data_IF_995426037660
#
_entry.id   IF_995426037660
#
_cell.length_a   1.000
_cell.length_b   1.000
_cell.length_c   1.000
_cell.angle_alpha   90.00
_cell.angle_beta   90.00
_cell.angle_gamma   90.00
#
_symmetry.space_group_name_H-M   'P 1'
#
loop_
_entity.id
_entity.type
_entity.pdbx_description
1 polymer ?
#
# COMPACT_ATOMS: atom_id res chain seq x y z
N UNK A 1 -8.37 -10.36 -16.69
CA UNK A 1 -7.93 -10.29 -15.17
C UNK A 1 -6.61 -10.14 -15.71
N UNK A 2 -5.53 -10.52 -16.53
CA UNK A 2 -3.63 -9.88 -16.54
C UNK A 2 -3.47 -8.92 -16.80
N UNK A 3 -4.70 -7.47 -16.66
CA UNK A 3 -4.61 -6.54 -16.53
C UNK A 3 -4.68 -5.93 -15.46
N UNK A 4 -5.89 -5.97 -14.60
CA UNK A 4 -5.77 -5.87 -13.37
C UNK A 4 -5.16 -6.00 -12.47
N UNK A 5 -4.28 -7.36 -12.26
CA UNK A 5 -3.41 -7.93 -11.41
C UNK A 5 -2.48 -7.02 -11.73
N UNK A 6 -1.77 -6.59 -13.04
CA UNK A 6 -0.86 -5.72 -13.73
C UNK A 6 -0.40 -4.37 -12.92
N UNK A 7 -1.91 -3.73 -12.97
CA UNK A 7 -2.14 -2.44 -12.37
C UNK A 7 -2.27 -2.36 -11.15
N UNK A 8 -3.02 -3.47 -10.49
CA UNK A 8 -2.54 -3.67 -8.56
C UNK A 8 -1.13 -3.47 -8.29
N UNK A 9 -0.57 -4.71 -9.19
CA UNK A 9 0.86 -4.31 -8.55
C UNK A 9 1.87 -3.40 -8.93
N UNK A 10 1.51 -2.55 -9.87
CA UNK A 10 2.18 -1.43 -10.46
C UNK A 10 1.94 -0.56 -8.95
N UNK A 11 0.65 -0.05 -9.10
CA UNK A 11 0.34 0.96 -7.93
C UNK A 11 0.90 0.53 -6.61
N UNK A 12 0.83 -0.88 -5.76
CA UNK A 12 1.12 -1.24 -4.93
C UNK A 12 3.17 -1.42 -4.61
N UNK A 13 3.16 -1.30 -5.74
CA UNK A 13 4.94 -1.52 -5.52
C UNK A 13 5.42 -0.08 -5.28
N UNK A 14 4.59 1.30 -6.34
CA UNK A 14 5.11 2.37 -6.34
C UNK A 14 4.64 3.33 -4.80
N UNK A 15 3.58 2.83 -4.44
CA UNK A 15 3.30 2.69 -2.84
C UNK A 15 4.47 2.54 -1.85
N UNK A 16 4.69 0.97 -2.25
CA UNK A 16 5.84 0.94 -1.44
C UNK A 16 7.02 1.09 -1.51
N UNK A 17 7.92 1.43 -2.53
CA UNK A 17 8.69 2.31 -2.77
C UNK A 17 8.86 3.83 -1.88
N UNK A 18 7.53 4.29 -2.28
CA UNK A 18 7.44 5.81 -1.80
C UNK A 18 7.44 6.12 -0.30
N UNK A 19 7.05 5.02 0.47
CA UNK A 19 6.41 4.94 1.62
C UNK A 19 8.14 4.02 2.36
N UNK A 20 8.93 3.27 1.82
CA UNK A 20 9.91 2.41 2.63
C UNK A 20 8.68 1.51 3.15
N UNK A 21 8.13 0.52 2.79
CA UNK A 21 6.89 -0.02 3.08
C UNK A 21 7.43 -1.91 2.54
N UNK A 22 7.57 -2.99 3.22
CA UNK A 22 7.49 -3.87 1.93
C UNK A 22 5.68 -4.34 1.80
N UNK A 23 5.62 -4.43 0.95
CA UNK A 23 4.57 -5.49 -0.28
C UNK A 23 3.93 -6.45 0.58
N UNK A 24 4.46 -7.78 1.32
CA UNK A 24 4.22 -8.52 1.87
C UNK A 24 3.60 -7.78 3.21
N UNK A 25 3.86 -6.79 3.93
CA UNK A 25 3.52 -6.63 5.13
C UNK A 25 1.78 -5.65 5.40
N UNK A 26 1.42 -5.73 3.93
CA UNK A 26 0.06 -4.98 3.98
C UNK A 26 -0.56 -6.00 3.91
N UNK A 27 -2.04 -5.33 4.58
CA UNK A 27 -3.23 -6.45 4.86
C UNK A 27 -4.06 -5.88 3.57
N UNK A 28 -5.42 -6.91 3.15
CA UNK A 28 -6.13 -6.83 2.02
C UNK A 28 -7.04 -5.66 2.32
N UNK A 29 -7.49 -4.95 3.36
CA UNK A 29 -7.95 -4.04 4.09
C UNK A 29 -7.05 -2.34 3.11
N UNK A 30 -5.91 -2.92 3.94
CA UNK A 30 -4.76 -1.72 3.22
C UNK A 30 -3.89 -1.60 1.50
N UNK A 31 -4.34 -2.71 1.37
CA UNK A 31 -4.34 -2.92 -0.29
C UNK A 31 -5.16 -2.11 -0.69
N UNK A 32 -6.44 -2.32 -0.06
CA UNK A 32 -8.00 -1.54 -0.61
C UNK A 32 -8.08 -0.58 -0.82
N UNK A 33 -7.52 0.16 0.54
CA UNK A 33 -7.72 1.81 0.27
C UNK A 33 -6.44 2.11 -0.02
N UNK A 34 -5.42 1.78 -0.78
CA UNK A 34 -4.29 2.42 -1.38
C UNK A 34 -4.87 2.50 -2.85
N UNK A 35 -5.58 0.94 -3.47
CA UNK A 35 -6.06 1.56 -4.90
C UNK A 35 -6.89 2.26 -4.55
N UNK A 36 -7.96 2.75 -3.90
CA UNK A 36 -8.84 3.33 -4.16
C UNK A 36 -8.66 5.01 -3.45
N UNK A 37 -7.20 5.23 -3.16
CA UNK A 37 -6.95 6.66 -3.01
C UNK A 37 -8.01 7.00 -1.81
N UNK A 38 -8.15 6.07 -0.87
CA UNK A 38 -8.47 6.45 0.16
C UNK A 38 -7.53 6.62 1.00
N UNK A 39 -7.32 8.63 1.87
CA UNK A 39 -6.43 8.69 2.68
C UNK A 39 -6.27 7.91 4.12
N UNK A 40 -5.45 6.66 3.60
CA UNK A 40 -5.07 5.90 4.57
C UNK A 40 -3.69 6.65 4.71
N UNK A 41 -4.11 7.54 5.78
CA UNK A 41 -2.90 7.57 7.11
C UNK A 41 -3.39 6.70 8.23
N UNK A 42 -2.59 5.39 8.01
CA UNK A 42 -2.82 4.18 8.51
C UNK A 42 -2.02 4.66 9.74
N UNK A 43 -2.18 4.59 10.78
CA UNK A 43 -2.22 4.63 12.25
C UNK A 43 -0.93 4.09 12.28
N UNK A 44 -0.28 3.19 11.71
CA UNK A 44 0.51 2.31 11.85
C UNK A 44 1.89 2.63 11.21
N UNK A 45 1.75 3.31 10.20
CA UNK A 45 3.11 4.09 9.46
C UNK A 45 3.50 5.08 10.51
N UNK A 46 2.57 6.09 11.30
CA UNK A 46 3.18 6.79 12.34
C UNK A 46 3.35 6.13 13.25
N UNK A 47 2.90 5.16 13.95
CA UNK A 47 3.47 3.85 14.91
C UNK A 47 4.95 3.66 14.91
N UNK A 48 5.13 2.99 12.96
CA UNK A 48 6.83 2.45 12.69
C UNK A 48 7.58 3.93 12.65
N UNK A 49 7.43 5.29 11.73
CA UNK A 49 8.20 6.43 12.00
C UNK A 49 8.62 6.86 13.58
N UNK A 50 7.75 6.48 14.98
CA UNK A 50 7.92 6.89 16.04
C UNK A 50 8.59 6.33 16.89
N UNK A 51 9.13 5.28 15.93
CA UNK A 51 10.67 4.47 16.55
C UNK A 51 12.05 4.64 16.19
#
# INVERSE_FOLDING_TARGET
>A
MKVEVALRDLIQSDYAKKNNVITSALTQSEIRDIILGAENRGNRQQRLRSR
#
